data_IF_182447919328
#
_entry.id   IF_182447919328
#
_cell.length_a   1.000
_cell.length_b   1.000
_cell.length_c   1.000
_cell.angle_alpha   90.00
_cell.angle_beta   90.00
_cell.angle_gamma   90.00
#
_symmetry.space_group_name_H-M   'P 1'
#
loop_
_entity.id
_entity.type
_entity.pdbx_description
1 polymer ?
#
# COMPACT_ATOMS: atom_id res chain seq x y z
N UNK A 1 -29.26 2.48 -30.43
CA UNK A 1 -28.85 2.91 -28.87
C UNK A 1 -27.69 3.56 -28.77
N UNK A 2 -27.35 4.45 -28.20
CA UNK A 2 -26.03 5.07 -27.39
C UNK A 2 -25.69 4.58 -26.11
N UNK A 3 -24.80 3.58 -25.63
CA UNK A 3 -24.92 3.36 -24.37
C UNK A 3 -24.35 4.05 -23.83
N UNK A 4 -24.79 4.56 -22.72
CA UNK A 4 -24.79 5.56 -21.65
C UNK A 4 -24.09 4.50 -20.96
N UNK A 5 -22.51 4.72 -21.10
CA UNK A 5 -21.99 3.82 -19.80
C UNK A 5 -22.09 4.38 -18.72
N UNK A 6 -22.62 4.59 -17.82
CA UNK A 6 -23.26 4.75 -16.78
C UNK A 6 -21.29 4.57 -15.56
N UNK A 7 -21.55 5.83 -15.52
CA UNK A 7 -19.94 6.58 -14.83
C UNK A 7 -19.46 5.27 -13.28
N UNK A 8 -19.29 4.11 -13.41
CA UNK A 8 -19.58 3.50 -12.60
C UNK A 8 -17.86 2.60 -12.58
N UNK A 9 -16.86 3.17 -13.54
CA UNK A 9 -15.95 2.47 -13.75
C UNK A 9 -15.11 2.38 -12.14
N UNK A 10 -15.28 3.35 -11.94
CA UNK A 10 -14.28 3.90 -10.44
C UNK A 10 -14.93 4.38 -9.60
N UNK A 11 -16.20 3.50 -9.32
CA UNK A 11 -16.84 3.34 -8.13
C UNK A 11 -16.55 1.95 -7.39
N UNK A 12 -16.58 2.18 -6.19
CA UNK A 12 -16.21 1.57 -5.04
C UNK A 12 -16.97 1.28 -4.10
N UNK A 13 -18.46 1.38 -4.42
CA UNK A 13 -19.48 0.94 -3.39
C UNK A 13 -19.30 -0.44 -3.56
N UNK A 14 -19.59 -0.71 -2.28
CA UNK A 14 -19.93 -2.02 -1.64
C UNK A 14 -18.38 -2.85 -2.24
N UNK A 15 -17.04 -2.15 -2.11
CA UNK A 15 -15.56 -2.48 -2.15
C UNK A 15 -15.42 -2.61 -1.04
N UNK A 16 -14.33 -3.40 -0.28
CA UNK A 16 -13.56 -3.16 1.01
C UNK A 16 -11.55 -3.68 0.53
N UNK A 17 -11.28 -2.02 0.99
CA UNK A 17 -9.92 -1.85 0.93
C UNK A 17 -8.92 -2.32 1.73
N UNK A 18 -7.84 -3.41 2.09
CA UNK A 18 -7.09 -3.12 3.21
C UNK A 18 -6.09 -2.37 2.55
N UNK A 19 -5.70 -1.19 3.68
CA UNK A 19 -4.53 -0.59 3.62
C UNK A 19 -3.58 -0.61 4.35
N UNK A 20 -2.22 -1.37 4.64
CA UNK A 20 -1.48 -1.30 5.61
C UNK A 20 -0.34 0.01 5.81
N UNK A 21 -0.19 0.45 6.75
CA UNK A 21 0.06 2.20 7.06
C UNK A 21 -0.68 3.01 6.43
N UNK A 22 -1.79 2.62 6.39
CA UNK A 22 -2.90 3.61 6.35
C UNK A 22 -3.54 4.93 6.82
N UNK A 23 -2.62 4.84 8.12
CA UNK A 23 -2.85 5.74 8.89
C UNK A 23 -2.08 6.97 8.76
N UNK A 24 -1.32 7.09 7.84
CA UNK A 24 -0.56 8.47 7.24
C UNK A 24 0.18 8.39 6.21
N UNK A 25 0.75 9.45 5.61
CA UNK A 25 1.78 9.37 4.53
C UNK A 25 1.09 8.77 3.44
N UNK A 26 1.59 8.02 2.63
CA UNK A 26 1.10 7.81 0.96
C UNK A 26 -0.18 6.97 1.48
N UNK A 27 -0.17 6.07 2.71
CA UNK A 27 -0.96 5.39 2.85
C UNK A 27 -2.64 5.78 3.09
N UNK A 28 -2.37 6.85 3.63
CA UNK A 28 -3.74 7.83 4.25
C UNK A 28 -3.88 8.25 2.61
N UNK A 29 -3.18 9.23 1.67
CA UNK A 29 -3.50 9.47 0.45
C UNK A 29 -4.23 8.82 -0.31
N UNK A 30 -3.89 7.00 -0.25
CA UNK A 30 -4.69 6.02 -1.01
C UNK A 30 -5.87 5.95 -0.03
N UNK A 31 -5.86 5.79 0.57
CA UNK A 31 -7.19 5.68 2.07
C UNK A 31 -8.18 6.66 1.58
N UNK A 32 -8.06 8.29 1.76
CA UNK A 32 -8.92 8.88 1.19
C UNK A 32 -9.38 8.66 -0.49
N UNK A 33 -8.35 8.87 -1.31
CA UNK A 33 -8.91 8.12 -2.57
C UNK A 33 -10.03 7.03 -2.73
N UNK A 34 -9.83 6.22 -1.88
CA UNK A 34 -10.69 4.51 -1.85
C UNK A 34 -11.77 5.30 -1.45
N UNK A 35 -12.26 6.04 -0.10
CA UNK A 35 -12.99 6.09 0.65
C UNK A 35 -13.81 7.57 -0.04
N UNK A 36 -13.77 8.42 -0.83
CA UNK A 36 -14.36 9.62 -1.93
C UNK A 36 -14.68 8.54 -2.86
N UNK A 37 -14.35 7.48 -2.83
CA UNK A 37 -15.22 6.97 -4.27
C UNK A 37 -15.66 5.65 -3.91
N UNK A 38 -16.01 5.50 -2.53
CA UNK A 38 -17.38 4.76 -2.08
C UNK A 38 -16.68 3.63 -1.37
N UNK A 39 -15.34 2.95 -1.25
CA UNK A 39 -14.92 2.16 -0.83
C UNK A 39 -15.04 2.24 1.17
N UNK A 40 -15.33 0.69 1.48
CA UNK A 40 -15.16 0.74 3.03
C UNK A 40 -13.57 0.27 3.16
N UNK A 41 -13.09 0.70 4.21
CA UNK A 41 -11.81 0.66 4.56
C UNK A 41 -11.63 -0.43 5.94
N UNK A 42 -9.95 -1.01 5.59
CA UNK A 42 -9.72 -1.45 6.87
C UNK A 42 -8.50 -1.18 7.09
N UNK A 43 -7.81 0.19 7.83
CA UNK A 43 -6.63 0.76 7.39
C UNK A 43 -6.00 0.41 9.11
N UNK A 44 -4.75 -0.22 8.75
CA UNK A 44 -3.92 -1.95 9.54
C UNK A 44 -2.54 -0.68 9.80
N UNK A 45 -2.60 -0.34 10.96
CA UNK A 45 -1.40 1.09 11.73
C UNK A 45 -0.52 0.50 13.03
N UNK A 46 0.70 0.49 13.22
CA UNK A 46 1.02 0.56 14.62
C UNK A 46 0.69 1.17 15.81
N UNK A 47 0.54 2.49 15.41
CA UNK A 47 0.12 3.74 16.37
C UNK A 47 -1.54 3.72 16.15
N UNK A 48 -2.15 3.71 17.05
CA UNK A 48 -4.17 3.79 17.96
C UNK A 48 -3.86 5.61 17.71
N UNK A 49 -3.13 6.29 18.04
CA UNK A 49 -3.36 7.64 17.93
C UNK A 49 -3.35 7.82 16.52
N UNK A 50 -2.78 7.81 16.10
CA UNK A 50 -2.54 7.89 14.51
C UNK A 50 -3.95 6.94 13.90
N UNK A 51 -4.37 5.89 14.13
CA UNK A 51 -4.89 5.19 13.38
C UNK A 51 -6.73 6.00 13.94
N UNK A 52 -6.98 6.34 14.95
CA UNK A 52 -7.68 7.02 15.31
C UNK A 52 -8.14 8.76 14.64
N UNK A 53 -6.87 9.42 14.37
CA UNK A 53 -6.99 10.51 13.47
C UNK A 53 -7.69 10.40 12.17
N UNK A 54 -6.70 9.27 11.66
CA UNK A 54 -6.87 8.69 10.13
C UNK A 54 -8.37 8.48 10.19
N UNK A 55 -9.02 7.26 10.84
CA UNK A 55 -10.22 7.60 11.26
C UNK A 55 -11.09 8.72 11.11
N UNK A 56 -10.80 9.39 11.92
CA UNK A 56 -12.01 10.60 12.11
C UNK A 56 -11.86 11.66 10.83
N UNK A 57 -10.74 11.40 10.17
CA UNK A 57 -10.24 12.11 8.72
C UNK A 57 -11.66 11.90 7.89
N UNK A 58 -11.54 9.95 7.47
CA UNK A 58 -12.19 9.52 6.78
C UNK A 58 -13.43 9.46 7.07
N UNK A 59 -14.00 9.27 7.75
CA UNK A 59 -15.53 9.16 7.87
C UNK A 59 -16.59 10.22 7.47
N UNK A 60 -15.58 11.28 7.29
CA UNK A 60 -16.29 12.54 6.50
C UNK A 60 -16.70 11.90 4.90
N UNK A 61 -16.08 10.81 4.73
CA UNK A 61 -16.99 9.93 3.39
C UNK A 61 -17.99 9.21 3.31
N UNK A 62 -18.55 9.29 5.02
CA UNK A 62 -20.03 8.31 4.54
C UNK A 62 -19.92 6.71 4.83
N UNK A 63 -18.70 6.22 4.12
CA UNK A 63 -18.16 4.83 4.08
C UNK A 63 -17.63 4.30 5.88
N UNK A 64 -17.98 2.61 5.47
CA UNK A 64 -17.55 2.14 6.47
C UNK A 64 -15.83 2.25 6.75
N UNK A 65 -15.42 2.82 8.00
CA UNK A 65 -13.93 2.74 8.30
C UNK A 65 -13.78 2.09 9.74
N UNK A 66 -13.12 1.07 9.45
CA UNK A 66 -12.20 0.26 10.75
C UNK A 66 -10.85 0.35 11.01
N UNK A 67 -10.33 0.60 12.15
CA UNK A 67 -8.64 0.46 12.44
C UNK A 67 -8.64 -0.54 12.93
N UNK A 68 -7.20 -0.86 12.49
CA UNK A 68 -6.78 -2.07 13.40
C UNK A 68 -5.26 -1.70 13.98
N UNK A 69 -4.87 -1.82 14.78
CA UNK A 69 -3.46 -2.19 15.82
C UNK A 69 -2.61 -3.10 14.98
N UNK A 70 -1.40 -3.02 14.27
CA UNK A 70 -0.67 -4.64 13.91
C UNK A 70 0.68 -3.94 13.60
N UNK A 71 1.64 -5.06 13.66
CA UNK A 71 2.95 -4.73 13.38
C UNK A 71 3.35 -5.80 12.18
N UNK A 72 3.13 -5.37 10.93
CA UNK A 72 3.12 -5.93 10.06
C UNK A 72 4.15 -7.25 9.68
N UNK A 73 5.37 -6.69 10.67
CA UNK A 73 6.41 -7.90 10.71
C UNK A 73 6.20 -8.74 11.53
N UNK A 74 5.30 -9.11 12.35
CA UNK A 74 4.73 -10.18 12.81
C UNK A 74 3.10 -11.26 12.17
N UNK A 75 3.73 -12.10 12.04
CA UNK A 75 2.97 -12.80 10.82
C UNK A 75 2.04 -13.18 11.72
N UNK A 76 1.39 -14.06 13.11
CA UNK A 76 0.54 -13.84 13.65
C UNK A 76 -0.71 -12.91 14.02
N UNK A 77 0.03 -12.32 14.21
CA UNK A 77 -0.92 -10.78 14.18
C UNK A 77 -1.47 -10.36 12.88
N UNK A 78 -0.65 -10.65 11.78
CA UNK A 78 -1.33 -10.33 10.01
C UNK A 78 -2.65 -11.22 10.34
N UNK A 79 -2.48 -12.61 10.15
CA UNK A 79 -2.90 -13.57 9.96
C UNK A 79 -4.58 -13.47 10.83
N UNK A 80 -4.35 -13.32 11.96
CA UNK A 80 -5.70 -12.90 12.95
C UNK A 80 -6.18 -11.44 12.72
N UNK A 81 -5.38 -10.27 12.03
CA UNK A 81 -6.32 -9.53 11.56
C UNK A 81 -7.20 -9.28 10.26
N UNK A 82 -6.23 -9.97 9.50
CA UNK A 82 -6.94 -10.53 8.34
C UNK A 82 -8.00 -10.94 8.22
N UNK A 83 -8.50 -12.10 9.40
CA UNK A 83 -9.51 -12.91 9.46
C UNK A 83 -10.38 -12.42 10.06
N UNK A 84 -10.05 -10.96 11.02
CA UNK A 84 -11.09 -10.32 11.60
C UNK A 84 -11.73 -9.25 10.55
N UNK A 85 -11.03 -8.60 10.05
CA UNK A 85 -11.67 -7.61 8.52
C UNK A 85 -12.44 -8.23 7.75
N UNK A 86 -12.34 -9.70 7.57
CA UNK A 86 -13.24 -10.69 6.88
C UNK A 86 -14.49 -10.63 7.70
N UNK A 87 -13.99 -10.87 8.84
CA UNK A 87 -15.51 -11.27 9.83
C UNK A 87 -16.02 -9.66 10.11
N UNK A 88 -16.05 -8.56 9.79
CA UNK A 88 -15.78 -6.95 10.09
C UNK A 88 -16.78 -6.48 9.17
N UNK A 89 -16.55 -6.92 7.63
CA UNK A 89 -16.76 -6.33 6.54
C UNK A 89 -17.30 -7.63 5.31
N UNK A 90 -16.69 -8.93 5.56
CA UNK A 90 -17.65 -10.04 4.84
C UNK A 90 -16.89 -10.39 3.47
N UNK A 91 -15.75 -9.53 3.47
CA UNK A 91 -14.65 -9.32 2.13
C UNK A 91 -14.07 -8.63 1.93
N UNK A 92 -12.95 -9.10 1.21
CA UNK A 92 -11.74 -7.79 1.00
C UNK A 92 -11.74 -8.50 -0.57
N UNK A 93 -11.54 -6.60 -1.41
CA UNK A 93 -11.80 -6.38 -2.56
C UNK A 93 -10.50 -5.87 -3.51
N UNK A 94 -9.60 -5.22 -2.72
CA UNK A 94 -8.43 -5.18 -2.70
C UNK A 94 -7.50 -5.01 -1.70
N UNK A 95 -6.17 -4.58 -1.64
CA UNK A 95 -5.24 -4.58 -0.69
C UNK A 95 -3.96 -3.72 -0.97
N UNK A 96 -3.94 -3.43 -0.34
CA UNK A 96 -2.45 -2.09 -0.25
C UNK A 96 -1.05 -2.60 0.63
N UNK A 97 -0.35 -3.03 0.45
CA UNK A 97 0.72 -3.39 1.31
C UNK A 97 1.92 -2.26 0.90
N UNK A 98 1.31 -1.23 1.86
CA UNK A 98 2.27 -0.01 2.02
C UNK A 98 3.21 -0.03 3.11
N UNK A 99 2.69 -0.30 4.24
CA UNK A 99 3.71 -0.57 5.64
C UNK A 99 4.91 -0.47 5.32
N UNK A 100 6.09 0.28 5.72
CA UNK A 100 7.12 0.41 5.34
C UNK A 100 7.98 1.70 6.14
N UNK A 101 9.37 0.93 6.64
CA UNK A 101 10.19 1.81 7.43
C UNK A 101 11.50 1.80 6.41
N UNK A 102 12.48 3.36 6.88
CA UNK A 102 13.54 3.38 5.78
C UNK A 102 14.84 3.74 7.41
N UNK A 103 15.86 2.93 7.66
CA UNK A 103 16.66 3.07 8.82
C UNK A 103 17.98 3.88 7.26
N UNK A 104 18.20 5.08 7.76
CA UNK A 104 19.68 5.10 7.08
C UNK A 104 20.58 4.78 7.88
N UNK A 105 21.69 4.24 7.09
CA UNK A 105 23.04 3.40 7.75
C UNK A 105 24.48 4.28 7.32
N UNK A 106 25.82 3.84 7.98
CA UNK A 106 26.66 4.65 7.42
C UNK A 106 26.99 4.41 5.93
N UNK A 107 27.90 3.63 5.84
CA UNK A 107 28.62 3.02 4.21
C UNK A 107 28.29 1.83 4.34
N UNK A 108 28.34 1.32 3.13
CA UNK A 108 27.47 -0.65 2.81
C UNK A 108 28.14 -1.25 4.09
N UNK A 109 29.37 -1.11 4.02
CA UNK A 109 30.58 -2.20 4.40
C UNK A 109 30.15 -2.20 6.05
N UNK A 110 29.97 -0.97 6.35
CA UNK A 110 29.34 -0.25 7.88
C UNK A 110 27.91 -0.78 8.31
N UNK A 111 26.99 -1.51 7.57
CA UNK A 111 25.84 -1.34 7.38
C UNK A 111 25.39 -2.49 8.33
N UNK A 112 24.66 -2.03 9.53
CA UNK A 112 24.14 -2.84 10.52
C UNK A 112 23.06 -3.95 10.49
N UNK A 113 23.69 -5.27 11.11
CA UNK A 113 23.03 -6.22 10.58
C UNK A 113 21.26 -6.66 11.27
N UNK A 114 21.10 -6.25 12.15
CA UNK A 114 19.58 -5.58 13.13
C UNK A 114 19.13 -4.46 12.28
N UNK A 115 19.84 -3.31 11.99
CA UNK A 115 18.87 -2.41 11.27
C UNK A 115 18.61 -3.52 9.91
N UNK A 116 19.64 -3.54 9.31
CA UNK A 116 19.03 -4.68 8.44
C UNK A 116 18.14 -5.46 8.07
N UNK A 117 17.96 -6.82 8.71
CA UNK A 117 16.76 -7.59 9.54
C UNK A 117 15.60 -6.72 9.67
N UNK A 118 15.48 -5.45 10.46
CA UNK A 118 14.57 -4.67 10.66
C UNK A 118 14.00 -4.03 9.47
N UNK A 119 14.60 -3.62 8.54
CA UNK A 119 13.79 -3.33 7.37
C UNK A 119 13.38 -4.40 6.58
N UNK A 120 14.06 -5.13 6.20
CA UNK A 120 13.48 -6.79 5.34
C UNK A 120 12.17 -7.05 6.26
N UNK A 121 12.21 -7.17 7.35
CA UNK A 121 11.14 -7.84 7.99
C UNK A 121 9.67 -7.11 8.05
N UNK A 122 9.75 -5.76 8.23
CA UNK A 122 8.40 -4.58 7.75
C UNK A 122 8.25 -5.14 6.47
N UNK A 123 9.38 -4.52 5.72
CA UNK A 123 8.77 -3.93 4.61
C UNK A 123 8.71 -5.29 3.25
N UNK A 124 9.15 -6.10 3.70
CA UNK A 124 9.28 -7.49 2.68
C UNK A 124 8.54 -8.69 3.73
N UNK A 125 8.98 -9.33 4.14
CA UNK A 125 8.22 -10.19 5.10
C UNK A 125 6.81 -9.38 5.45
N UNK A 126 6.62 -8.88 6.34
CA UNK A 126 5.55 -7.80 6.40
C UNK A 126 4.19 -8.04 5.10
N UNK A 127 4.56 -7.84 3.72
CA UNK A 127 4.32 -7.51 2.72
C UNK A 127 3.95 -8.89 2.30
N UNK A 128 4.56 -9.68 2.21
CA UNK A 128 4.38 -11.00 2.15
C UNK A 128 3.28 -11.91 2.64
N UNK A 129 3.52 -11.03 4.09
CA UNK A 129 2.42 -11.91 5.29
C UNK A 129 0.71 -11.35 4.75
N UNK A 130 1.00 -10.23 4.56
CA UNK A 130 -0.12 -9.42 4.27
C UNK A 130 -0.85 -9.80 3.02
N UNK A 131 -0.25 -9.95 2.25
CA UNK A 131 -0.78 -10.18 0.75
C UNK A 131 -1.04 -11.59 0.47
N UNK A 132 -0.34 -12.82 1.48
CA UNK A 132 -0.69 -14.23 1.43
C UNK A 132 -2.07 -14.61 2.04
N UNK A 133 -2.38 -13.74 3.53
CA UNK A 133 -3.57 -14.03 4.13
C UNK A 133 -4.30 -13.49 2.82
N UNK A 134 -4.28 -12.13 2.41
CA UNK A 134 -5.33 -11.77 1.43
C UNK A 134 -5.87 -12.35 0.36
N UNK A 135 -4.82 -13.02 -0.19
CA UNK A 135 -4.65 -13.71 -1.82
C UNK A 135 -5.70 -15.27 -1.13
N UNK A 136 -5.55 -15.85 -0.03
CA UNK A 136 -6.17 -17.07 0.53
C UNK A 136 -7.66 -16.62 0.26
N UNK A 137 -8.13 -15.64 0.78
CA UNK A 137 -9.53 -14.93 1.15
C UNK A 137 -9.87 -14.77 -0.45
N UNK A 138 -9.05 -13.97 -1.27
CA UNK A 138 -9.92 -13.66 -2.91
C UNK A 138 -9.71 -15.20 -3.79
N UNK A 139 -8.72 -16.38 -3.41
CA UNK A 139 -8.75 -17.54 -4.03
C UNK A 139 -9.88 -18.49 -3.35
N UNK A 140 -10.15 -18.43 -2.12
CA UNK A 140 -11.51 -18.88 -1.65
C UNK A 140 -12.92 -18.43 -2.28
N UNK A 141 -12.84 -17.35 -1.97
CA UNK A 141 -13.92 -16.27 -3.00
C UNK A 141 -14.28 -16.90 -4.18
N UNK A 142 -13.38 -16.57 -4.82
CA UNK A 142 -13.27 -17.16 -6.44
C UNK A 142 -13.89 -18.41 -6.66
N UNK A 143 -13.07 -19.48 -5.88
CA UNK A 143 -13.29 -21.01 -5.71
C UNK A 143 -15.58 -21.03 -5.48
N UNK A 144 -15.82 -20.04 -4.36
CA UNK A 144 -17.10 -20.29 -4.37
C UNK A 144 -17.90 -19.43 -5.28
N UNK A 145 -17.35 -19.11 -6.37
CA UNK A 145 -17.75 -18.71 -7.18
C UNK A 145 -18.63 -16.92 -7.59
N UNK A 146 -17.38 -16.08 -6.71
CA UNK A 146 -17.12 -14.59 -6.22
C UNK A 146 -16.07 -14.47 -6.64
N UNK A 147 -15.49 -14.42 -7.99
CA UNK A 147 -13.92 -14.03 -8.48
C UNK A 147 -13.44 -12.66 -8.66
N UNK A 148 -12.36 -12.48 -8.10
CA UNK A 148 -11.35 -11.52 -8.56
C UNK A 148 -11.16 -10.90 -6.93
N UNK A 149 -10.39 -10.07 -7.17
CA UNK A 149 -9.28 -9.25 -6.43
C UNK A 149 -8.63 -8.06 -7.19
N UNK A 150 -7.85 -7.02 -6.03
CA UNK A 150 -6.68 -6.40 -6.25
C UNK A 150 -5.79 -6.07 -5.38
N UNK A 151 -4.18 -6.35 -5.90
CA UNK A 151 -3.32 -6.73 -4.87
C UNK A 151 -2.40 -5.91 -5.40
N UNK A 152 -1.91 -4.54 -4.48
CA UNK A 152 -1.00 -3.42 -4.27
C UNK A 152 0.22 -3.66 -3.61
N UNK A 153 1.62 -3.98 -4.42
CA UNK A 153 2.72 -3.48 -3.34
C UNK A 153 2.93 -1.97 -3.78
N UNK A 154 3.40 -1.52 -2.45
CA UNK A 154 3.88 -0.05 -2.53
C UNK A 154 5.53 0.07 -2.39
N UNK A 155 5.98 -0.13 -3.65
CA UNK A 155 7.34 -0.13 -3.16
C UNK A 155 8.09 1.09 -3.17
N UNK A 156 9.55 1.51 -4.43
CA UNK A 156 9.99 2.67 -4.57
C UNK A 156 10.63 2.57 -5.57
N UNK A 157 11.13 4.01 -6.08
CA UNK A 157 12.02 4.32 -7.14
C UNK A 157 13.01 3.81 -6.84
N UNK A 158 13.51 3.14 -5.35
CA UNK A 158 15.28 2.97 -4.78
C UNK A 158 14.77 1.52 -5.00
N UNK A 159 14.00 1.15 -5.15
CA UNK A 159 14.25 -0.61 -5.56
C UNK A 159 14.30 -0.72 -7.03
N UNK A 160 14.50 0.05 -7.93
CA UNK A 160 14.57 -0.12 -9.37
C UNK A 160 16.28 0.04 -9.83
N UNK A 161 16.45 1.91 -9.05
CA UNK A 161 17.28 2.43 -9.25
C UNK A 161 18.81 2.22 -8.43
N UNK A 162 18.56 1.67 -7.13
CA UNK A 162 19.07 1.71 -6.11
C UNK A 162 19.02 2.99 -4.98
N UNK A 163 19.41 2.74 -3.75
CA UNK A 163 20.27 4.13 -3.00
C UNK A 163 20.99 4.09 -2.09
N UNK A 164 21.65 5.20 -2.29
CA UNK A 164 23.15 4.45 -1.56
C UNK A 164 22.45 5.12 -0.03
N UNK A 165 23.36 4.29 0.64
CA UNK A 165 23.27 4.52 2.36
C UNK A 165 21.61 3.52 2.77
N UNK A 166 21.01 2.92 2.09
CA UNK A 166 19.81 2.20 2.12
C UNK A 166 19.28 1.31 2.18
N UNK A 167 20.59 0.40 1.50
CA UNK A 167 19.81 -1.19 0.40
C UNK A 167 19.65 -1.72 1.27
N UNK A 168 19.55 -2.10 2.73
CA UNK A 168 17.67 -2.51 2.63
C UNK A 168 16.82 -2.56 2.53
N UNK A 169 16.86 -1.56 2.55
CA UNK A 169 15.64 -0.44 2.12
C UNK A 169 15.32 -1.00 0.53
N UNK A 170 16.34 -0.61 -0.46
CA UNK A 170 16.16 -0.81 -2.03
C UNK A 170 16.49 -2.34 -2.18
N UNK A 171 16.70 -3.17 -1.42
CA UNK A 171 16.61 -4.49 -1.49
C UNK A 171 15.04 -5.00 -1.38
N UNK A 172 14.95 -4.58 -0.42
CA UNK A 172 13.59 -4.88 -0.11
C UNK A 172 12.64 -4.30 -1.16
N UNK A 173 12.35 -3.39 -1.26
CA UNK A 173 11.13 -2.43 -2.50
C UNK A 173 12.07 -3.28 -3.45
N UNK A 174 12.50 -3.68 -4.12
CA UNK A 174 13.41 -4.79 -5.04
C UNK A 174 12.46 -5.83 -4.87
N UNK A 175 12.50 -6.27 -3.75
CA UNK A 175 12.20 -7.62 -3.56
C UNK A 175 10.40 -7.33 -3.57
N UNK A 176 9.69 -6.51 -3.35
CA UNK A 176 8.08 -6.45 -3.46
C UNK A 176 7.91 -6.29 -5.17
N UNK A 177 8.53 -6.11 -5.77
CA UNK A 177 8.23 -5.86 -7.11
C UNK A 177 8.23 -7.18 -7.43
N UNK A 178 9.42 -8.17 -7.58
CA UNK A 178 9.56 -9.26 -8.10
C UNK A 178 8.38 -10.30 -7.45
N UNK A 179 7.85 -10.01 -6.37
CA UNK A 179 7.19 -10.69 -5.82
C UNK A 179 5.50 -10.52 -6.32
N UNK A 180 5.21 -9.18 -6.50
CA UNK A 180 3.65 -8.95 -6.91
C UNK A 180 3.78 -9.15 -8.38
N UNK A 181 4.71 -9.70 -9.47
CA UNK A 181 4.70 -10.01 -10.88
C UNK A 181 4.79 -12.13 -10.85
N UNK A 182 5.03 -11.83 -9.62
CA UNK A 182 4.79 -13.90 -9.33
C UNK A 182 2.94 -13.56 -9.11
N UNK A 183 2.82 -12.81 -8.19
CA UNK A 183 1.36 -13.07 -7.82
C UNK A 183 0.69 -12.92 -8.70
N UNK A 184 0.78 -12.27 -9.54
CA UNK A 184 0.48 -11.74 -10.70
C UNK A 184 -0.25 -12.60 -11.92
N UNK A 185 0.77 -13.49 -12.38
CA UNK A 185 1.08 -15.17 -12.97
C UNK A 185 -0.18 -15.89 -12.19
N UNK A 186 0.21 -15.75 -11.03
CA UNK A 186 -0.12 -17.55 -9.97
C UNK A 186 -1.31 -16.63 -10.22
N UNK A 187 -2.20 -15.95 -9.84
CA UNK A 187 -3.30 -15.31 -9.12
C UNK A 187 -4.48 -15.06 -10.39
N UNK A 188 -4.13 -15.35 -11.69
CA UNK A 188 -4.79 -14.17 -12.66
C UNK A 188 -6.09 -15.17 -13.35
N UNK A 189 -5.88 -16.73 -13.14
CA UNK A 189 -7.00 -17.86 -12.92
C UNK A 189 -8.45 -17.71 -12.01
N UNK A 190 -7.71 -16.74 -11.04
CA UNK A 190 -9.05 -16.72 -9.75
C UNK A 190 -9.65 -15.00 -10.36
N UNK A 191 -8.77 -14.55 -11.51
CA UNK A 191 -9.24 -12.98 -11.61
C UNK A 191 -8.70 -12.00 -10.41
N UNK A 192 -7.69 -12.48 -10.04
CA UNK A 192 -6.87 -11.58 -8.91
C UNK A 192 -5.74 -10.92 -9.64
N UNK A 193 -6.12 -9.64 -9.57
CA UNK A 193 -5.24 -8.95 -10.43
C UNK A 193 -3.79 -8.31 -9.09
N UNK A 194 -2.55 -8.07 -9.56
CA UNK A 194 -1.63 -7.77 -8.89
C UNK A 194 -0.44 -6.65 -9.48
N UNK A 195 -0.50 -5.57 -9.10
CA UNK A 195 0.33 -3.92 -10.26
C UNK A 195 1.19 -3.55 -8.31
N UNK A 196 2.01 -2.94 -9.21
CA UNK A 196 3.17 -2.52 -7.85
C UNK A 196 3.10 -0.58 -8.24
N UNK A 197 2.43 -0.23 -7.38
CA UNK A 197 3.19 1.49 -6.88
C UNK A 197 4.18 1.48 -6.64
N UNK A 198 5.14 2.29 -7.42
CA UNK A 198 6.33 3.18 -7.61
C UNK A 198 6.87 4.89 -7.58
N UNK A 199 6.48 4.75 -5.90
CA UNK A 199 6.77 6.24 -5.81
C UNK A 199 8.14 6.56 -5.67
N UNK A 200 8.18 7.88 -6.20
CA UNK A 200 9.42 8.84 -6.27
C UNK A 200 9.59 9.46 -4.92
N UNK A 201 9.75 10.96 -5.14
CA UNK A 201 9.93 11.64 -3.79
C UNK A 201 9.16 12.52 -3.09
N UNK A 202 8.66 11.61 -2.47
CA UNK A 202 6.63 12.06 -1.76
C UNK A 202 7.29 12.88 -0.21
N UNK A 203 6.13 13.74 -0.08
CA UNK A 203 6.27 14.28 1.02
C UNK A 203 5.85 13.74 2.20
N UNK A 204 6.91 13.31 2.98
CA UNK A 204 5.85 12.24 4.26
C UNK A 204 6.36 12.58 5.27
N UNK A 205 6.43 11.66 6.34
CA UNK A 205 6.96 11.46 7.81
C UNK A 205 8.28 11.00 7.39
N UNK A 206 8.41 10.25 6.79
CA UNK A 206 9.87 9.54 6.43
C UNK A 206 10.56 10.51 5.85
N UNK A 207 10.48 11.31 5.16
CA UNK A 207 11.20 12.22 4.64
C UNK A 207 11.31 13.68 5.31
N UNK A 208 10.30 13.31 6.10
CA UNK A 208 10.73 15.11 6.98
C UNK A 208 11.92 16.02 7.20
N UNK A 209 12.99 14.89 7.46
CA UNK A 209 14.52 15.37 7.84
C UNK A 209 15.16 16.01 6.86
N UNK A 210 14.71 15.19 5.49
CA UNK A 210 15.17 15.47 4.06
C UNK A 210 14.63 17.00 3.33
N UNK A 211 13.23 16.79 3.61
CA UNK A 211 12.27 18.35 3.38
C UNK A 211 13.21 19.39 3.93
N UNK A 212 13.41 19.09 5.07
CA UNK A 212 14.27 20.23 6.27
C UNK A 212 15.28 21.05 5.48
N UNK A 213 16.31 19.76 4.60
CA UNK A 213 17.51 20.22 3.69
C UNK A 213 17.10 21.11 2.61
N UNK A 214 18.01 22.15 2.31
CA UNK A 214 17.72 23.17 1.68
C UNK A 214 18.48 22.77 0.05
N UNK A 215 19.66 22.23 1.08
CA UNK A 215 21.24 21.38 -0.02
C UNK A 215 20.44 20.42 -0.58
N UNK A 216 19.55 19.43 0.13
CA UNK A 216 19.04 18.07 -0.06
C UNK A 216 17.79 18.01 -1.29
N UNK A 217 16.74 19.33 -1.04
CA UNK A 217 15.97 19.13 -1.59
C UNK A 217 15.83 19.37 -2.92
N UNK A 218 16.89 21.13 -2.88
CA UNK A 218 17.61 21.40 -4.44
C UNK A 218 18.36 20.73 -5.46
N UNK A 219 19.12 19.34 -4.43
CA UNK A 219 19.28 18.27 -5.55
C UNK A 219 18.23 17.35 -5.98
N UNK A 220 16.90 16.91 -4.91
CA UNK A 220 16.41 16.12 -5.51
C UNK A 220 15.11 16.47 -6.19
N UNK A 221 15.05 17.97 -6.54
CA UNK A 221 13.92 18.96 -7.46
C UNK A 221 14.83 18.80 -9.21
N UNK A 222 15.62 19.19 -8.69
CA UNK A 222 16.05 18.90 -9.87
C UNK A 222 16.20 17.74 -10.82
N UNK A 223 15.76 17.01 -10.10
CA UNK A 223 15.68 15.08 -10.73
C UNK A 223 14.19 15.05 -11.01
N UNK A 224 13.90 15.64 -10.69
CA UNK A 224 12.02 15.47 -10.83
C UNK A 224 11.57 16.15 -11.82
N UNK A 225 11.03 15.58 -12.87
CA UNK A 225 10.24 16.57 -13.96
C UNK A 225 9.66 17.48 -13.86
N UNK A 226 8.46 17.15 -13.02
CA UNK A 226 7.77 18.39 -12.24
C UNK A 226 7.76 19.24 -10.84
N UNK A 227 9.31 19.30 -10.94
CA UNK A 227 10.21 20.38 -9.96
C UNK A 227 9.65 20.61 -8.83
N UNK A 228 8.75 19.15 -8.01
CA UNK A 228 8.54 19.53 -6.47
C UNK A 228 8.44 18.31 -5.75
N UNK A 229 8.24 18.09 -4.83
CA UNK A 229 7.67 17.46 -4.31
C UNK A 229 6.23 16.59 -4.37
N UNK A 230 6.18 15.14 -4.54
CA UNK A 230 5.15 14.65 -4.13
C UNK A 230 4.30 14.87 -3.35
N UNK A 231 2.88 14.56 -3.40
CA UNK A 231 2.04 14.77 -1.77
C UNK A 231 1.33 13.33 -1.89
N UNK A 232 1.08 13.21 -0.27
CA UNK A 232 0.59 11.39 -0.39
C UNK A 232 -1.15 11.21 -1.36
N UNK A 233 -2.17 12.97 -1.28
CA UNK A 233 -3.26 13.17 -2.21
C UNK A 233 -2.66 12.55 -4.23
N UNK A 234 -1.22 12.32 -4.13
CA UNK A 234 -1.19 12.08 -5.96
C UNK A 234 -1.14 10.81 -5.64
N UNK A 235 -1.14 10.08 -4.76
CA UNK A 235 -1.71 8.63 -5.10
C UNK A 235 -2.93 8.32 -4.87
N UNK A 236 -4.01 8.91 -4.55
CA UNK A 236 -5.33 8.78 -5.15
C UNK A 236 -6.07 8.53 -6.14
N UNK A 237 -5.58 8.77 -7.15
CA UNK A 237 -6.25 8.19 -8.84
C UNK A 237 -6.07 7.15 -8.45
N UNK A 238 -4.18 6.57 -9.11
CA UNK A 238 -4.06 5.40 -9.57
C UNK A 238 -4.63 4.43 -8.24
N UNK A 239 -4.76 4.89 -7.23
CA UNK A 239 -5.56 3.86 -6.13
C UNK A 239 -7.03 3.28 -6.12
N UNK A 240 -7.86 4.42 -7.06
CA UNK A 240 -9.27 4.05 -7.83
C UNK A 240 -9.08 3.55 -8.36
N UNK A 241 -8.23 3.73 -9.42
CA UNK A 241 -8.07 2.81 -10.73
C UNK A 241 -7.67 1.27 -10.13
N UNK A 242 -6.79 1.24 -9.99
CA UNK A 242 -5.95 -0.50 -9.60
C UNK A 242 -7.02 -0.75 -8.64
N UNK A 243 -7.92 -0.55 -7.93
CA UNK A 243 -9.09 -1.31 -6.87
C UNK A 243 -10.14 -1.71 -7.63
N UNK A 244 -10.41 -0.69 -8.99
CA UNK A 244 -11.93 -0.70 -9.74
C UNK A 244 -11.86 -1.64 -10.50
N UNK A 245 -12.76 -1.69 -11.26
CA UNK A 245 -13.13 -2.48 -12.58
C UNK A 245 -12.60 -1.76 -13.67
N UNK A 246 -11.83 -0.31 -13.44
CA UNK A 246 -11.31 0.74 -14.87
C UNK A 246 -9.85 -0.11 -15.38
N UNK A 247 -9.70 -1.21 -13.81
CA UNK A 247 -8.20 -2.11 -14.60
C UNK A 247 -8.15 -3.45 -14.46
N UNK A 248 -9.98 -3.86 -15.19
CA UNK A 248 -9.94 -5.02 -15.27
C UNK A 248 -8.96 -6.00 -16.09
N UNK A 249 -8.24 -5.09 -16.69
CA UNK A 249 -6.97 -6.11 -17.79
C UNK A 249 -5.67 -5.47 -17.73
#
# INVERSE_FOLDING_TARGET
>A
EIYRMENKLFDLSNKVSVITGGNGGIGLGIAEGLASSGASLAILGRNEEKNKLAKDLLDRYGTKIETYKIDVSEENQVKEIIGQVVNDFGRIDSVFANAGINIYGGSFEEMDTDAYRKVLSVNLDGVFFTLRESCKHMVERAKSGDPGGSIIGVASLAGIEGAAKTQPYSASKGGVIAMIKGIAVEHARYGVRANTIVPGWIATDMTSESQKSEKFTSKVITRVPMRRWGEPKDFSGISVYLASDSSSY
#
